data_IF_194028119671
#
_entry.id   IF_194028119671
#
_cell.length_a   1.000
_cell.length_b   1.000
_cell.length_c   1.000
_cell.angle_alpha   90.00
_cell.angle_beta   90.00
_cell.angle_gamma   90.00
#
_symmetry.space_group_name_H-M   'P 1'
#
loop_
_entity.id
_entity.type
_entity.pdbx_description
1 polymer ?
#
# COMPACT_ATOMS: atom_id res chain seq x y z
N UNK A 1 15.62 -19.59 3.39
CA UNK A 1 16.59 -18.80 2.72
C UNK A 1 17.42 -17.65 3.26
N UNK A 2 18.55 -17.68 3.97
CA UNK A 2 19.48 -16.69 4.49
C UNK A 2 19.61 -15.79 3.88
N UNK A 3 19.41 -14.23 4.17
CA UNK A 3 19.68 -13.13 4.23
C UNK A 3 20.88 -13.06 4.93
N UNK A 4 22.16 -12.88 4.54
CA UNK A 4 23.07 -12.27 5.31
C UNK A 4 23.20 -10.80 4.20
N UNK A 5 23.10 -9.87 5.40
CA UNK A 5 23.52 -8.51 4.84
C UNK A 5 25.37 -8.12 5.08
N UNK A 6 25.74 -7.36 3.99
CA UNK A 6 27.46 -7.67 4.21
C UNK A 6 27.92 -6.81 5.00
N UNK A 7 29.11 -7.15 5.59
CA UNK A 7 29.36 -6.15 6.82
C UNK A 7 30.22 -5.11 6.28
N UNK A 8 29.54 -4.08 6.50
CA UNK A 8 30.43 -2.85 5.94
C UNK A 8 31.81 -2.71 7.12
N UNK A 9 32.64 -2.86 6.88
CA UNK A 9 33.96 -2.49 7.84
C UNK A 9 33.53 -0.81 7.52
N UNK A 10 33.58 -0.81 8.86
CA UNK A 10 33.92 0.76 9.14
C UNK A 10 35.38 1.14 9.35
N UNK A 11 35.92 1.94 8.65
CA UNK A 11 37.75 2.30 8.61
C UNK A 11 37.18 3.28 9.70
N UNK A 12 37.96 2.97 10.75
CA UNK A 12 37.91 3.94 11.98
C UNK A 12 39.12 4.86 11.92
N UNK A 13 38.07 6.30 11.11
CA UNK A 13 39.04 7.37 10.56
C UNK A 13 39.66 8.30 11.77
N UNK A 14 41.16 8.27 12.12
CA UNK A 14 41.52 8.62 13.18
C UNK A 14 41.43 10.44 13.61
N UNK A 15 40.02 10.60 14.05
CA UNK A 15 39.97 12.01 14.11
C UNK A 15 41.13 12.91 14.45
N UNK A 16 41.56 13.70 14.43
CA UNK A 16 42.45 14.62 15.14
C UNK A 16 41.95 14.61 16.39
N UNK A 17 42.75 14.23 17.15
CA UNK A 17 42.12 14.47 18.90
C UNK A 17 42.09 16.06 18.79
N UNK A 18 40.68 16.44 19.57
CA UNK A 18 40.01 17.70 19.84
C UNK A 18 40.70 18.58 21.01
N UNK A 19 41.94 17.79 22.10
CA UNK A 19 42.82 18.25 23.22
C UNK A 19 43.84 18.44 22.32
N UNK A 20 44.08 18.07 21.29
CA UNK A 20 45.60 18.16 20.54
C UNK A 20 45.44 20.16 20.33
N UNK A 21 44.35 20.33 19.34
CA UNK A 21 44.02 21.59 18.61
C UNK A 21 44.20 22.72 20.06
N UNK A 22 43.15 22.64 21.19
CA UNK A 22 43.04 23.19 21.78
C UNK A 22 44.34 23.51 22.87
N UNK A 23 45.20 22.72 22.86
CA UNK A 23 46.78 23.03 23.20
C UNK A 23 47.19 24.09 22.21
N UNK A 24 47.46 23.85 21.14
CA UNK A 24 48.15 24.56 20.44
C UNK A 24 47.90 26.15 20.30
N UNK A 25 46.24 26.14 20.01
CA UNK A 25 45.37 27.30 20.67
C UNK A 25 45.68 28.42 21.74
N UNK A 26 45.70 27.74 22.67
CA UNK A 26 46.05 27.99 23.58
C UNK A 26 47.47 29.11 23.68
N UNK A 27 48.58 28.36 23.14
CA UNK A 27 49.75 28.93 22.99
C UNK A 27 49.68 29.88 21.86
N UNK A 28 49.36 29.72 20.71
CA UNK A 28 49.30 30.69 19.70
C UNK A 28 48.98 32.10 19.64
N UNK A 29 47.72 31.95 20.63
CA UNK A 29 47.47 32.78 21.34
C UNK A 29 48.17 34.37 22.16
N UNK A 30 48.40 33.53 23.04
CA UNK A 30 49.45 34.32 23.75
C UNK A 30 50.82 35.47 23.08
N UNK A 31 51.44 34.73 21.75
CA UNK A 31 52.47 34.81 20.84
C UNK A 31 51.91 35.52 20.06
N UNK A 32 50.90 36.79 19.87
CA UNK A 32 50.55 37.21 18.84
C UNK A 32 50.41 37.02 17.45
N UNK A 33 50.32 35.32 17.28
CA UNK A 33 50.69 34.78 16.07
C UNK A 33 48.79 34.42 15.92
N UNK A 34 48.17 36.10 15.11
CA UNK A 34 46.98 36.24 15.26
C UNK A 34 46.59 35.31 13.50
N UNK A 35 47.49 35.14 12.63
CA UNK A 35 47.23 34.53 11.65
C UNK A 35 47.32 33.02 11.20
N UNK A 36 48.01 32.39 12.20
CA UNK A 36 48.02 31.24 12.42
C UNK A 36 46.29 30.46 12.95
N UNK A 37 46.08 31.31 14.10
CA UNK A 37 45.05 31.25 14.63
C UNK A 37 43.34 31.33 14.07
N UNK A 38 43.55 32.30 13.15
CA UNK A 38 42.64 32.63 12.16
C UNK A 38 42.26 31.47 11.35
N UNK A 39 43.62 30.95 10.72
CA UNK A 39 43.62 29.98 9.81
C UNK A 39 42.98 28.48 10.53
N UNK A 40 43.43 28.41 11.41
CA UNK A 40 43.16 27.07 12.38
C UNK A 40 41.69 27.14 12.42
N UNK A 41 41.13 28.50 12.55
CA UNK A 41 39.42 28.93 12.94
C UNK A 41 38.92 28.80 11.74
N UNK A 42 39.18 28.68 10.81
CA UNK A 42 38.78 28.65 9.28
C UNK A 42 39.03 27.36 9.05
N UNK A 43 40.11 26.65 9.10
CA UNK A 43 40.26 25.67 9.02
C UNK A 43 38.93 24.33 9.58
N UNK A 44 38.71 24.77 10.99
CA UNK A 44 37.46 24.04 11.48
C UNK A 44 36.53 24.26 11.34
N UNK A 45 35.86 25.34 10.97
CA UNK A 45 34.60 26.15 10.17
C UNK A 45 34.30 25.43 8.96
N UNK A 46 35.59 25.44 7.84
CA UNK A 46 35.27 24.39 6.95
C UNK A 46 35.03 22.55 6.93
N UNK A 47 35.74 22.74 7.91
CA UNK A 47 35.66 21.10 8.73
C UNK A 47 34.29 20.16 9.00
N UNK A 48 33.96 21.60 9.56
CA UNK A 48 32.33 21.44 10.46
C UNK A 48 31.47 22.10 9.36
N UNK A 49 31.00 22.59 8.34
CA UNK A 49 30.63 23.18 7.22
C UNK A 49 30.53 21.60 6.29
N UNK A 50 31.48 21.40 5.88
CA UNK A 50 31.71 20.28 5.04
C UNK A 50 30.92 18.81 5.45
N UNK A 51 30.88 18.57 6.99
CA UNK A 51 30.40 17.17 7.76
C UNK A 51 29.03 17.42 7.78
N UNK A 52 28.75 18.83 7.76
CA UNK A 52 26.90 19.35 8.01
C UNK A 52 26.45 18.96 6.49
N UNK A 53 27.60 19.41 5.38
CA UNK A 53 26.82 19.33 4.23
C UNK A 53 26.68 17.66 3.27
N UNK A 54 27.86 16.87 4.01
CA UNK A 54 27.34 15.51 4.22
C UNK A 54 26.01 14.47 4.57
N UNK A 55 26.13 15.21 6.11
CA UNK A 55 24.78 14.55 6.44
C UNK A 55 23.71 15.12 5.76
N UNK A 56 23.40 15.86 5.25
CA UNK A 56 22.39 16.32 4.71
C UNK A 56 22.32 15.65 3.82
N UNK A 57 23.20 15.76 2.43
CA UNK A 57 23.28 15.01 1.67
C UNK A 57 22.37 13.22 1.90
N UNK A 58 22.96 12.93 2.85
CA UNK A 58 22.52 11.49 3.22
C UNK A 58 21.35 11.48 3.39
N UNK A 59 20.56 12.81 4.65
CA UNK A 59 19.33 12.30 4.74
C UNK A 59 18.88 12.92 3.72
N UNK A 60 18.71 13.63 2.61
CA UNK A 60 18.09 13.97 1.28
C UNK A 60 18.14 12.93 0.83
N UNK A 61 19.19 11.82 0.81
CA UNK A 61 19.22 10.49 0.09
C UNK A 61 18.09 9.51 0.57
N UNK A 62 18.21 9.08 1.87
CA UNK A 62 17.30 8.53 2.54
C UNK A 62 15.50 8.70 2.52
N UNK A 63 15.09 10.41 2.52
CA UNK A 63 14.09 10.99 2.33
C UNK A 63 13.54 10.90 1.07
N UNK A 64 14.39 10.81 -0.17
CA UNK A 64 13.80 10.49 -1.64
C UNK A 64 13.54 8.70 -1.50
N UNK A 65 14.52 8.19 -1.09
CA UNK A 65 14.57 6.53 -1.07
C UNK A 65 13.10 6.11 -0.34
N UNK A 66 12.42 6.88 0.68
CA UNK A 66 11.35 6.77 1.30
C UNK A 66 9.54 7.62 0.22
N UNK A 67 10.43 8.59 -0.66
CA UNK A 67 9.27 8.82 -1.27
C UNK A 67 8.96 7.69 -2.21
N UNK A 68 10.31 7.30 -3.12
CA UNK A 68 10.17 5.94 -4.01
C UNK A 68 10.07 5.20 -3.70
N UNK A 69 9.73 4.60 -2.31
CA UNK A 69 8.85 3.25 -2.00
C UNK A 69 7.59 3.90 -1.42
N UNK A 70 7.22 4.93 -1.00
CA UNK A 70 5.68 4.99 -0.88
C UNK A 70 5.07 5.41 -2.41
N UNK A 71 5.76 5.92 -3.24
CA UNK A 71 5.17 6.02 -5.26
C UNK A 71 5.04 4.39 -5.78
N UNK A 72 6.05 4.06 -5.10
CA UNK A 72 6.18 2.51 -5.72
C UNK A 72 4.83 1.70 -5.00
N UNK A 73 4.51 2.09 -3.73
CA UNK A 73 4.02 1.25 -3.12
C UNK A 73 2.02 1.58 -3.15
N UNK A 74 2.04 3.08 -3.50
CA UNK A 74 0.56 3.72 -3.78
C UNK A 74 0.11 3.06 -5.40
N UNK A 75 1.35 2.62 -6.27
CA UNK A 75 0.79 2.48 -7.64
C UNK A 75 0.95 0.82 -7.99
N UNK A 76 1.01 0.17 -6.89
CA UNK A 76 0.99 -1.46 -6.67
C UNK A 76 -0.43 -1.40 -6.26
N UNK A 77 -0.75 -0.80 -5.24
CA UNK A 77 -2.06 -0.54 -3.89
C UNK A 77 -3.34 0.04 -5.59
N UNK A 78 -2.83 0.54 -6.48
CA UNK A 78 -4.04 1.56 -7.16
C UNK A 78 -4.35 0.28 -8.18
N UNK A 79 -2.98 -0.75 -8.97
CA UNK A 79 -3.70 -1.42 -9.66
C UNK A 79 -3.83 -2.64 -9.09
N UNK A 80 -3.99 -3.06 -8.45
CA UNK A 80 -4.71 -4.32 -7.40
C UNK A 80 -5.79 -3.27 -7.00
N UNK A 81 -6.33 -2.58 -6.68
CA UNK A 81 -7.69 -1.98 -6.74
C UNK A 81 -8.52 -1.83 -7.81
N UNK A 82 -7.67 -1.69 -8.93
CA UNK A 82 -7.92 -1.48 -10.64
C UNK A 82 -8.82 -2.94 -10.69
N UNK A 83 -7.90 -4.00 -10.45
CA UNK A 83 -8.10 -5.68 -10.49
C UNK A 83 -9.23 -6.03 -9.81
N UNK A 84 -9.37 -5.96 -8.53
CA UNK A 84 -10.49 -5.67 -7.86
C UNK A 84 -11.68 -5.97 -8.38
N UNK A 85 -11.78 -4.44 -8.71
CA UNK A 85 -12.77 -3.27 -9.02
C UNK A 85 -13.08 -4.05 -10.49
N UNK A 86 -12.45 -4.84 -11.74
CA UNK A 86 -12.83 -5.44 -12.84
C UNK A 86 -13.24 -7.08 -12.40
N UNK A 87 -12.96 -7.65 -11.30
CA UNK A 87 -13.22 -8.79 -11.21
C UNK A 87 -14.81 -8.51 -10.38
N UNK A 88 -14.83 -7.79 -9.41
CA UNK A 88 -15.89 -7.32 -9.03
C UNK A 88 -16.99 -7.16 -10.27
N UNK A 89 -16.82 -6.60 -11.51
CA UNK A 89 -17.44 -6.25 -12.23
C UNK A 89 -18.24 -7.64 -13.29
N UNK A 90 -17.07 -8.22 -13.02
CA UNK A 90 -17.24 -9.30 -13.66
C UNK A 90 -18.20 -10.05 -12.92
N UNK A 91 -17.75 -10.65 -12.02
CA UNK A 91 -18.89 -11.32 -10.57
C UNK A 91 -20.31 -11.04 -10.77
N UNK A 92 -20.85 -9.29 -11.10
CA UNK A 92 -22.30 -8.82 -10.77
C UNK A 92 -22.51 -9.29 -12.27
N UNK A 93 -21.63 -9.31 -13.41
CA UNK A 93 -22.14 -9.51 -14.40
C UNK A 93 -22.41 -11.28 -14.61
N UNK A 94 -21.99 -12.20 -13.82
CA UNK A 94 -22.45 -13.64 -13.90
C UNK A 94 -23.22 -13.65 -13.19
N UNK A 95 -23.80 -13.15 -11.78
CA UNK A 95 -24.19 -12.97 -10.89
C UNK A 95 -25.90 -12.66 -11.56
N UNK A 96 -25.84 -11.34 -12.77
CA UNK A 96 -27.01 -11.17 -13.01
C UNK A 96 -27.35 -12.37 -13.97
N UNK A 97 -26.75 -12.93 -15.07
CA UNK A 97 -26.80 -13.64 -15.70
C UNK A 97 -27.50 -15.20 -15.21
N UNK A 98 -27.19 -15.44 -14.09
CA UNK A 98 -27.73 -16.42 -13.31
C UNK A 98 -28.90 -15.95 -13.02
N UNK A 99 -29.08 -15.50 -12.55
CA UNK A 99 -30.85 -14.93 -11.73
C UNK A 99 -31.64 -14.69 -12.86
N UNK A 100 -31.28 -13.79 -13.97
CA UNK A 100 -31.76 -13.42 -15.10
C UNK A 100 -32.61 -15.32 -15.51
N UNK A 101 -31.43 -16.23 -16.19
CA UNK A 101 -31.73 -17.58 -16.54
C UNK A 101 -33.09 -18.53 -15.08
N UNK A 102 -32.68 -18.47 -14.26
CA UNK A 102 -33.04 -19.12 -13.24
C UNK A 102 -35.03 -18.63 -13.17
N UNK A 103 -34.54 -16.55 -13.35
CA UNK A 103 -35.75 -16.24 -12.99
C UNK A 103 -36.88 -16.92 -14.60
N UNK A 104 -36.10 -16.76 -15.47
CA UNK A 104 -36.90 -16.93 -17.08
C UNK A 104 -37.87 -18.24 -16.52
N UNK A 105 -37.02 -19.02 -16.18
CA UNK A 105 -37.18 -20.71 -16.21
C UNK A 105 -38.32 -20.92 -15.63
N UNK A 106 -38.26 -20.06 -13.86
CA UNK A 106 -39.04 -20.19 -12.55
C UNK A 106 -40.94 -19.16 -13.28
N UNK A 107 -40.32 -18.18 -14.10
CA UNK A 107 -41.50 -17.25 -14.77
C UNK A 107 -42.26 -18.15 -15.44
N UNK A 108 -41.35 -18.82 -16.37
CA UNK A 108 -42.33 -19.53 -17.89
C UNK A 108 -43.18 -21.24 -17.06
N UNK A 109 -42.49 -21.54 -15.76
CA UNK A 109 -42.67 -22.90 -15.84
C UNK A 109 -44.44 -22.30 -14.61
N UNK A 110 -44.05 -20.83 -14.19
CA UNK A 110 -45.37 -20.42 -13.20
C UNK A 110 -45.47 -21.04 -11.53
N UNK A 111 -44.30 -21.78 -11.31
CA UNK A 111 -43.85 -21.79 -10.13
C UNK A 111 -42.47 -21.99 -9.30
N UNK A 112 -42.14 -21.92 -8.77
CA UNK A 112 -40.85 -22.31 -7.57
C UNK A 112 -40.86 -22.90 -6.97
N UNK A 113 -39.85 -23.91 -6.54
CA UNK A 113 -39.60 -24.92 -5.22
C UNK A 113 -38.88 -24.19 -3.98
N UNK A 114 -38.83 -24.35 -3.05
CA UNK A 114 -38.83 -24.15 -1.97
C UNK A 114 -36.88 -23.42 -1.72
N UNK A 115 -36.65 -25.08 -2.71
CA UNK A 115 -34.43 -24.89 -2.56
C UNK A 115 -34.19 -24.08 -3.70
N UNK A 116 -35.19 -24.24 -4.63
CA UNK A 116 -35.42 -22.86 -6.01
C UNK A 116 -34.72 -21.60 -5.32
N UNK A 117 -35.87 -21.35 -4.56
CA UNK A 117 -36.30 -19.78 -4.19
C UNK A 117 -34.85 -19.50 -2.84
N UNK A 118 -34.36 -20.46 -2.41
CA UNK A 118 -33.67 -20.07 -1.06
C UNK A 118 -32.41 -20.20 -2.56
N UNK A 119 -31.78 -20.81 -3.48
CA UNK A 119 -31.00 -20.81 -3.97
C UNK A 119 -30.51 -19.26 -4.60
N UNK A 120 -31.98 -18.77 -5.62
CA UNK A 120 -32.17 -17.34 -6.08
C UNK A 120 -31.64 -15.97 -4.85
N UNK A 121 -32.18 -16.43 -3.77
CA UNK A 121 -31.98 -15.23 -2.60
C UNK A 121 -30.99 -15.27 -2.43
N UNK A 122 -29.72 -16.54 -2.32
CA UNK A 122 -28.47 -16.30 -2.54
C UNK A 122 -27.80 -15.48 -2.98
N UNK A 123 -28.72 -15.97 -4.35
CA UNK A 123 -27.90 -15.32 -6.11
C UNK A 123 -27.93 -13.72 -5.85
N UNK A 124 -29.04 -13.36 -5.43
CA UNK A 124 -29.41 -11.94 -5.03
C UNK A 124 -29.16 -11.13 -4.32
N UNK A 125 -28.70 -11.68 -2.84
CA UNK A 125 -28.36 -11.01 -1.86
C UNK A 125 -26.68 -10.63 -2.40
N UNK A 126 -25.94 -11.52 -2.90
CA UNK A 126 -24.72 -11.73 -3.29
C UNK A 126 -24.61 -10.42 -4.52
N UNK A 127 -25.51 -10.96 -5.42
CA UNK A 127 -25.79 -9.55 -6.65
C UNK A 127 -25.59 -7.89 -6.06
N UNK A 128 -26.86 -7.75 -5.29
CA UNK A 128 -27.18 -6.87 -4.97
C UNK A 128 -25.93 -5.90 -3.75
N UNK A 129 -25.49 -6.41 -3.03
CA UNK A 129 -24.20 -6.25 -2.46
C UNK A 129 -22.75 -5.84 -3.20
N UNK A 130 -22.72 -6.71 -4.01
CA UNK A 130 -21.82 -6.44 -5.23
C UNK A 130 -22.37 -5.06 -5.84
N UNK A 131 -23.17 -4.24 -5.82
CA UNK A 131 -23.93 -2.88 -6.20
C UNK A 131 -24.63 -3.60 -8.14
N UNK A 132 -25.11 -4.76 -7.99
CA UNK A 132 -25.81 -4.77 -8.84
C UNK A 132 -27.11 -3.81 -9.54
N UNK A 133 -27.89 -4.11 -10.61
CA UNK A 133 -28.52 -2.87 -11.24
C UNK A 133 -29.82 -3.18 -10.74
N UNK A 134 -30.48 -2.45 -10.67
CA UNK A 134 -32.23 -2.64 -10.31
C UNK A 134 -32.93 -3.87 -11.01
N UNK A 135 -32.35 -4.24 -12.35
CA UNK A 135 -33.40 -5.12 -13.59
C UNK A 135 -33.11 -6.52 -12.73
N UNK A 136 -31.90 -7.02 -12.05
CA UNK A 136 -31.95 -8.34 -11.25
C UNK A 136 -33.20 -8.08 -10.04
N UNK A 137 -33.55 -7.32 -9.37
CA UNK A 137 -34.20 -7.08 -8.49
C UNK A 137 -35.49 -7.34 -8.86
N UNK A 138 -36.32 -6.43 -10.07
CA UNK A 138 -37.77 -6.78 -10.40
C UNK A 138 -38.02 -8.14 -10.88
N UNK A 139 -37.01 -9.11 -11.43
CA UNK A 139 -36.98 -10.45 -11.88
C UNK A 139 -37.13 -11.44 -10.27
N UNK A 140 -36.36 -10.92 -9.15
CA UNK A 140 -36.54 -11.78 -8.42
C UNK A 140 -37.62 -11.43 -7.30
N UNK A 141 -38.01 -10.12 -7.04
CA UNK A 141 -39.51 -10.07 -6.71
C UNK A 141 -40.78 -10.84 -7.68
N UNK A 142 -40.26 -10.89 -9.12
CA UNK A 142 -41.54 -11.75 -9.43
C UNK A 142 -41.75 -12.87 -9.13
N UNK A 143 -40.47 -13.71 -9.38
CA UNK A 143 -40.02 -15.09 -8.67
C UNK A 143 -40.71 -15.47 -7.28
N UNK A 144 -40.54 -14.38 -6.77
CA UNK A 144 -40.70 -14.78 -4.89
C UNK A 144 -42.43 -14.48 -5.02
N UNK A 145 -42.81 -13.95 -5.66
CA UNK A 145 -44.62 -13.96 -5.86
C UNK A 145 -44.81 -15.39 -6.38
N UNK A 146 -44.14 -16.23 -6.97
CA UNK A 146 -44.60 -17.59 -7.75
C UNK A 146 -45.47 -18.17 -6.60
N UNK A 147 -45.56 -19.39 -7.11
CA UNK A 147 -46.50 -20.47 -6.40
C UNK A 147 -45.36 -21.44 -5.88
N UNK A 148 -45.64 -21.58 -4.45
CA UNK A 148 -44.42 -22.50 -3.64
C UNK A 148 -45.06 -23.87 -4.32
N UNK A 149 -43.81 -24.88 -4.53
CA UNK A 149 -43.93 -26.48 -4.70
C UNK A 149 -42.92 -26.95 -3.58
N UNK A 150 -43.47 -27.57 -2.59
CA UNK A 150 -42.59 -28.37 -2.03
C UNK A 150 -42.00 -29.48 -3.23
N UNK A 151 -40.60 -29.69 -2.79
CA UNK A 151 -39.66 -30.35 -3.09
C UNK A 151 -39.97 -31.70 -3.13
N UNK A 152 -39.84 -32.67 -3.30
CA UNK A 152 -40.20 -34.20 -3.14
C UNK A 152 -38.03 -34.09 -2.86
N UNK A 153 -37.71 -33.57 -2.09
CA UNK A 153 -36.57 -34.67 -1.65
C UNK A 153 -35.85 -35.97 -1.21
N UNK A 154 -35.71 -36.54 -2.05
CA UNK A 154 -34.63 -37.55 -2.38
C UNK A 154 -33.83 -37.28 -1.89
N UNK A 155 -33.65 -38.19 -0.63
CA UNK A 155 -31.96 -38.33 0.52
C UNK A 155 -31.71 -39.06 -0.34
#
# INVERSE_FOLDING_TARGET
MNYLLPDCSRKKMRVIDLETVKQWVGILSQAGFFGAFAWVCQAGVKYMRNKHALQKAELMTKDRSREDWLKSHDENVLSMKHTDSLLKAGVVAMLHHAIYENCTTYLDRGYISTGELNDLEYLFESYHDLGGNGTGEVLYNKCKNLQIKEDEHFE
#
